data_IF_516073333200
#
_entry.id   IF_516073333200
#
_cell.length_a   1.000
_cell.length_b   1.000
_cell.length_c   1.000
_cell.angle_alpha   90.00
_cell.angle_beta   90.00
_cell.angle_gamma   90.00
#
_symmetry.space_group_name_H-M   'P 1'
#
loop_
_entity.id
_entity.type
_entity.pdbx_description
1 polymer ?
#
# COMPACT_ATOMS: atom_id res chain seq x y z
N UNK A 1 19.21 -4.57 -15.05
CA UNK A 1 17.69 -6.08 -15.08
C UNK A 1 17.41 -5.96 -13.89
N UNK A 2 15.83 -6.12 -13.83
CA UNK A 2 15.54 -6.81 -11.98
C UNK A 2 16.17 -8.10 -11.77
N UNK A 3 16.81 -8.04 -10.58
CA UNK A 3 17.62 -9.35 -10.31
C UNK A 3 16.06 -10.14 -9.08
N UNK A 4 15.42 -10.55 -9.91
CA UNK A 4 14.01 -11.27 -8.77
C UNK A 4 14.48 -12.42 -7.79
N UNK A 5 15.34 -13.06 -8.50
CA UNK A 5 15.98 -13.99 -7.04
C UNK A 5 16.55 -13.16 -6.08
N UNK A 6 17.17 -11.72 -6.17
CA UNK A 6 17.86 -11.23 -5.08
C UNK A 6 16.26 -10.90 -4.28
N UNK A 7 15.57 -10.61 -4.98
CA UNK A 7 14.52 -9.65 -4.46
C UNK A 7 13.65 -10.78 -3.70
N UNK A 8 13.54 -11.65 -4.08
CA UNK A 8 12.97 -12.71 -3.24
C UNK A 8 13.57 -13.40 -1.93
N UNK A 9 14.90 -13.13 -2.16
CA UNK A 9 16.27 -13.72 -1.03
C UNK A 9 15.83 -12.63 0.04
N UNK A 10 15.69 -11.28 -0.57
CA UNK A 10 15.66 -10.11 0.44
C UNK A 10 14.33 -9.58 1.11
N UNK A 11 13.43 -10.23 -0.15
CA UNK A 11 11.97 -10.26 1.23
C UNK A 11 11.88 -11.29 2.27
N UNK A 12 12.10 -12.74 1.48
CA UNK A 12 12.13 -13.49 2.58
C UNK A 12 12.79 -13.35 3.85
N UNK A 13 13.84 -12.66 3.73
CA UNK A 13 15.15 -12.28 5.02
C UNK A 13 14.04 -11.60 6.03
N UNK A 14 13.64 -10.89 5.57
CA UNK A 14 13.13 -9.71 6.22
C UNK A 14 11.32 -10.33 7.06
N UNK A 15 11.14 -11.28 6.38
CA UNK A 15 9.83 -11.96 7.14
C UNK A 15 9.91 -11.66 8.45
N UNK A 16 8.71 -11.86 9.46
CA UNK A 16 8.73 -12.43 10.87
C UNK A 16 7.05 -12.78 11.09
N UNK A 17 7.04 -13.83 11.87
CA UNK A 17 5.53 -14.52 11.96
C UNK A 17 4.54 -13.77 12.10
N UNK A 18 5.09 -12.84 13.78
CA UNK A 18 4.35 -11.72 13.84
C UNK A 18 4.00 -10.57 13.65
N UNK A 19 4.74 -9.64 13.42
CA UNK A 19 5.07 -8.58 12.68
C UNK A 19 4.97 -8.09 11.19
N UNK A 20 5.80 -9.27 10.33
CA UNK A 20 5.70 -8.74 8.90
C UNK A 20 5.84 -10.14 8.51
N UNK A 21 4.69 -10.53 8.62
CA UNK A 21 4.21 -12.38 7.63
C UNK A 21 4.46 -12.06 6.33
N UNK A 22 4.29 -11.31 5.43
CA UNK A 22 4.80 -11.57 4.00
C UNK A 22 5.28 -10.16 3.33
N UNK A 23 5.46 -10.31 2.35
CA UNK A 23 6.49 -9.20 1.35
C UNK A 23 5.88 -9.67 0.16
N UNK A 24 5.45 -8.73 -0.98
CA UNK A 24 5.31 -9.19 -2.72
C UNK A 24 5.69 -7.64 -3.13
N UNK A 25 6.02 -7.74 -4.33
CA UNK A 25 6.06 -6.74 -5.24
C UNK A 25 5.10 -7.65 -6.46
N UNK A 26 4.70 -6.27 -7.09
CA UNK A 26 3.55 -6.71 -7.93
C UNK A 26 3.25 -5.39 -8.51
N UNK A 27 2.59 -5.57 -9.80
CA UNK A 27 2.39 -4.47 -11.24
C UNK A 27 0.66 -3.72 -10.55
N UNK A 28 0.59 -2.31 -10.17
CA UNK A 28 -1.26 -2.25 -10.30
C UNK A 28 -1.95 -3.13 -10.72
N UNK A 29 -2.00 -3.37 -11.77
CA UNK A 29 -2.80 -4.32 -12.42
C UNK A 29 -2.17 -5.57 -12.27
N UNK A 30 -1.72 -6.46 -10.81
CA UNK A 30 -1.80 -7.19 -10.25
C UNK A 30 -1.09 -8.40 -10.47
N UNK A 31 -0.46 -8.38 -11.35
CA UNK A 31 1.27 -8.95 -12.25
C UNK A 31 2.50 -9.14 -10.34
N UNK A 32 2.29 -10.30 -10.04
CA UNK A 32 3.11 -10.41 -9.01
C UNK A 32 4.92 -10.85 -9.60
N UNK A 33 5.67 -9.94 -9.24
CA UNK A 33 7.08 -9.86 -9.61
C UNK A 33 7.94 -10.38 -8.75
N UNK A 34 7.67 -10.71 -7.59
CA UNK A 34 8.40 -11.51 -6.18
C UNK A 34 7.53 -11.52 -5.09
N UNK A 35 8.07 -12.66 -4.25
CA UNK A 35 7.43 -12.76 -3.05
C UNK A 35 8.08 -13.30 -1.42
N UNK A 36 8.10 -12.91 -1.02
CA UNK A 36 8.79 -13.93 0.35
C UNK A 36 8.19 -15.47 0.27
N UNK A 37 9.56 -16.57 0.78
CA UNK A 37 9.27 -17.69 0.74
C UNK A 37 9.06 -18.07 2.25
N UNK A 38 8.52 -18.98 2.58
CA UNK A 38 7.59 -19.68 1.97
C UNK A 38 6.12 -19.31 1.48
N UNK A 39 6.04 -19.71 0.96
CA UNK A 39 4.32 -19.02 0.69
C UNK A 39 3.06 -19.82 -0.45
N UNK A 40 2.19 -20.36 0.39
CA UNK A 40 0.82 -20.60 -0.51
C UNK A 40 1.03 -20.54 -1.39
N UNK A 41 0.83 -20.51 -3.16
CA UNK A 41 0.10 -19.74 -4.16
C UNK A 41 -1.04 -19.81 -4.30
N UNK A 42 -2.13 -20.62 -3.55
CA UNK A 42 -3.53 -20.39 -3.57
C UNK A 42 -3.81 -18.85 -2.68
N UNK A 43 -3.59 -18.68 -1.57
CA UNK A 43 -3.66 -17.95 -0.95
C UNK A 43 -2.69 -16.44 -1.37
N UNK A 44 -1.56 -16.22 -1.43
CA UNK A 44 -0.86 -15.83 -2.45
C UNK A 44 -1.94 -14.41 -3.74
N UNK A 45 -2.28 -15.38 -4.63
CA UNK A 45 -2.84 -14.80 -5.61
C UNK A 45 -4.35 -14.14 -4.72
N UNK A 46 -4.81 -15.13 -4.01
CA UNK A 46 -6.09 -14.44 -3.26
C UNK A 46 -5.61 -12.66 -2.72
N UNK A 47 -4.16 -12.57 -2.25
CA UNK A 47 -3.96 -11.41 -1.46
C UNK A 47 -3.78 -10.29 -2.45
N UNK A 48 -3.05 -10.90 -3.17
CA UNK A 48 -2.67 -10.39 -4.64
C UNK A 48 -4.08 -9.31 -5.49
N UNK A 49 -4.77 -10.47 -5.61
CA UNK A 49 -6.27 -10.04 -5.78
C UNK A 49 -7.16 -9.20 -5.04
N UNK A 50 -6.56 -8.89 -3.91
CA UNK A 50 -7.36 -8.24 -2.55
C UNK A 50 -6.93 -6.51 -2.55
N UNK A 51 -5.49 -6.62 -2.41
CA UNK A 51 -4.44 -5.63 -2.75
C UNK A 51 -4.35 -4.59 -3.88
N UNK A 52 -4.66 -5.44 -5.48
CA UNK A 52 -4.72 -4.53 -6.63
C UNK A 52 -6.17 -4.00 -6.49
N UNK A 53 -7.62 -5.22 -5.94
CA UNK A 53 -8.55 -4.25 -6.29
C UNK A 53 -8.93 -3.31 -5.10
N UNK A 54 -8.20 -3.25 -4.00
CA UNK A 54 -8.70 -1.94 -3.14
C UNK A 54 -7.76 -0.94 -3.78
N UNK A 55 -6.42 -1.02 -4.25
CA UNK A 55 -5.63 -0.24 -4.67
C UNK A 55 -6.27 0.56 -5.77
N UNK A 56 -7.13 -0.48 -6.91
CA UNK A 56 -7.57 0.61 -8.24
C UNK A 56 -8.76 1.06 -7.51
N UNK A 57 -9.40 0.72 -6.42
CA UNK A 57 -10.98 1.41 -5.80
C UNK A 57 -10.56 2.86 -5.30
N UNK A 58 -9.40 3.08 -5.23
CA UNK A 58 -8.80 4.41 -4.36
C UNK A 58 -8.61 5.47 -5.78
N UNK A 59 -7.55 4.66 -6.66
CA UNK A 59 -7.53 5.45 -8.14
C UNK A 59 -8.76 5.84 -8.95
N UNK A 60 -10.09 5.25 -9.02
CA UNK A 60 -10.70 5.43 -9.69
C UNK A 60 -12.07 6.39 -8.93
N UNK A 61 -11.50 6.59 -7.84
CA UNK A 61 -12.36 8.00 -6.49
C UNK A 61 -11.29 9.08 -6.49
N UNK A 62 -10.02 8.97 -6.87
CA UNK A 62 -9.55 10.40 -7.37
C UNK A 62 -10.13 10.81 -8.25
N UNK A 63 -10.09 9.94 -9.80
CA UNK A 63 -10.91 10.62 -11.33
C UNK A 63 -12.41 10.73 -10.86
N UNK A 64 -12.82 10.35 -10.74
CA UNK A 64 -14.46 10.84 -10.38
C UNK A 64 -14.36 12.41 -9.54
N UNK A 65 -13.39 12.44 -8.66
CA UNK A 65 -13.46 13.95 -7.75
C UNK A 65 -12.92 14.89 -8.53
N UNK A 66 -11.74 14.54 -9.39
CA UNK A 66 -11.32 15.63 -9.85
C UNK A 66 -11.92 16.00 -11.23
N UNK A 67 -13.44 15.67 -11.69
CA UNK A 67 -14.31 16.21 -12.58
C UNK A 67 -14.94 17.51 -12.20
N UNK A 68 -15.05 17.55 -10.47
CA UNK A 68 -15.92 18.57 -10.16
C UNK A 68 -14.74 19.53 -9.52
N UNK A 69 -13.66 19.36 -9.66
CA UNK A 69 -12.89 20.97 -8.75
C UNK A 69 -11.44 21.15 -9.61
N UNK A 70 -11.63 21.36 -10.62
CA UNK A 70 -10.55 21.16 -11.45
C UNK A 70 -9.42 22.74 -11.47
N UNK A 71 -9.89 23.60 -10.21
CA UNK A 71 -8.68 24.76 -10.60
C UNK A 71 -7.87 24.95 -9.54
N UNK A 72 -7.91 24.09 -7.97
CA UNK A 72 -6.68 24.30 -7.37
C UNK A 72 -6.08 23.43 -6.90
N UNK A 73 -5.99 22.16 -7.67
CA UNK A 73 -5.13 20.68 -7.28
C UNK A 73 -3.26 20.87 -8.17
N UNK A 74 -2.61 20.68 -7.07
CA UNK A 74 -0.92 20.88 -7.54
C UNK A 74 -0.51 19.29 -7.70
N UNK A 75 0.40 19.55 -9.13
CA UNK A 75 0.71 17.95 -9.36
C UNK A 75 0.99 16.84 -8.88
N UNK A 76 0.71 16.92 -7.24
CA UNK A 76 1.41 16.22 -5.83
C UNK A 76 0.85 15.06 -5.11
N UNK A 77 -0.80 15.14 -5.99
CA UNK A 77 -2.07 14.41 -4.63
C UNK A 77 -1.72 13.35 -4.96
N UNK A 78 -1.03 12.43 -5.84
CA UNK A 78 -1.43 10.92 -6.02
C UNK A 78 -1.14 9.85 -4.87
N UNK A 79 -2.09 9.02 -5.34
CA UNK A 79 -2.29 7.65 -4.28
C UNK A 79 -0.49 6.83 -4.33
N UNK A 80 0.01 7.36 -3.01
CA UNK A 80 1.39 6.56 -2.46
C UNK A 80 1.41 5.48 -1.38
N UNK A 81 0.45 5.37 -0.65
CA UNK A 81 0.43 4.51 0.36
C UNK A 81 -1.28 4.27 0.87
N UNK A 82 -1.72 3.10 0.91
CA UNK A 82 -2.83 2.65 1.18
C UNK A 82 -2.42 1.67 2.71
N UNK A 83 -2.82 1.84 3.49
CA UNK A 83 -3.32 1.22 5.18
C UNK A 83 -4.61 0.56 4.80
N UNK A 84 -5.08 -1.18 5.23
CA UNK A 84 -5.59 -1.26 5.16
C UNK A 84 -5.56 -2.26 6.62
N UNK A 85 -6.45 -1.90 7.64
CA UNK A 85 -6.47 -2.82 8.84
C UNK A 85 -7.51 -3.75 8.77
N UNK A 86 -7.26 -4.72 9.34
CA UNK A 86 -8.29 -5.73 9.44
C UNK A 86 -8.35 -6.43 10.72
N UNK A 87 -9.23 -7.23 11.16
CA UNK A 87 -9.04 -7.95 12.82
C UNK A 87 -8.10 -8.67 13.04
N UNK A 88 -7.64 -9.56 11.73
CA UNK A 88 -6.35 -9.93 11.88
C UNK A 88 -5.17 -9.88 11.44
N UNK A 89 -5.16 -8.60 10.70
CA UNK A 89 -3.66 -8.38 9.69
C UNK A 89 -3.73 -7.04 9.50
N UNK A 90 -2.53 -6.45 9.13
CA UNK A 90 -2.84 -5.12 8.85
C UNK A 90 -2.44 -5.21 7.18
N UNK A 91 -2.96 -4.30 6.16
CA UNK A 91 -2.05 -4.36 4.72
C UNK A 91 -1.81 -3.42 4.47
N UNK A 92 -0.36 -3.23 3.98
CA UNK A 92 0.55 -1.50 3.77
C UNK A 92 0.93 -2.05 2.43
N UNK A 93 0.27 -0.97 1.43
CA UNK A 93 0.96 -1.21 -0.50
C UNK A 93 1.37 0.21 -0.41
N UNK A 94 2.27 0.41 -0.90
CA UNK A 94 3.41 1.92 -0.80
C UNK A 94 3.85 1.69 -2.60
N UNK A 95 3.47 2.70 -3.15
CA UNK A 95 4.15 3.10 -4.51
C UNK A 95 5.29 3.37 -4.81
N UNK A 96 6.17 2.49 -5.95
CA UNK A 96 8.23 2.34 -5.66
C UNK A 96 8.37 3.20 -6.82
N UNK A 97 7.27 2.99 -8.09
CA UNK A 97 7.92 3.42 -9.13
C UNK A 97 5.71 3.65 -9.94
N UNK A 98 5.58 4.49 -11.26
CA UNK A 98 4.33 4.29 -11.64
C UNK A 98 3.65 2.92 -12.13
N UNK A 99 4.19 1.94 -12.13
CA UNK A 99 3.86 0.27 -12.85
C UNK A 99 4.68 -0.44 -11.47
N UNK A 100 5.01 0.12 -10.20
CA UNK A 100 5.24 -0.98 -9.32
C UNK A 100 5.15 -0.88 -7.97
N UNK A 101 4.48 -1.69 -7.37
CA UNK A 101 4.11 -1.68 -5.84
C UNK A 101 4.59 -2.59 -4.93
N UNK A 102 4.83 -2.22 -3.70
CA UNK A 102 5.19 -3.14 -2.41
C UNK A 102 4.19 -3.15 -1.72
N UNK A 103 4.14 -4.26 -1.10
CA UNK A 103 3.19 -4.96 -0.38
C UNK A 103 3.94 -5.62 1.16
N UNK A 104 3.28 -5.05 2.25
CA UNK A 104 3.56 -5.83 3.25
C UNK A 104 2.06 -6.34 4.00
N UNK A 105 2.53 -7.87 4.23
CA UNK A 105 1.59 -8.29 4.90
C UNK A 105 1.71 -8.47 6.72
N UNK A 106 0.96 -7.27 7.28
CA UNK A 106 1.79 -7.65 8.82
C UNK A 106 0.59 -8.31 9.60
N UNK A 107 1.12 -8.76 10.84
CA UNK A 107 0.10 -9.47 11.97
C UNK A 107 -0.01 -8.40 12.69
N UNK A 108 -1.13 -8.54 13.56
CA UNK A 108 -1.64 -8.15 14.86
C UNK A 108 -1.83 -8.39 15.87
N UNK A 109 -1.70 -7.93 17.34
CA UNK A 109 -2.47 -8.94 18.38
C UNK A 109 -4.01 -8.65 18.20
N UNK A 110 -4.08 -9.63 18.96
CA UNK A 110 -5.49 -9.77 19.30
C UNK A 110 -6.25 -8.39 19.96
N UNK A 111 -6.69 -7.75 18.74
CA UNK A 111 -7.70 -6.75 18.67
C UNK A 111 -9.42 -6.51 19.94
N UNK A 112 -9.36 -5.61 20.15
CA UNK A 112 -10.63 -5.28 21.16
C UNK A 112 -11.81 -5.70 20.19
N UNK A 113 -12.80 -6.09 21.06
CA UNK A 113 -14.22 -6.11 20.13
C UNK A 113 -14.98 -5.10 19.76
N UNK A 114 -14.45 -4.08 19.72
CA UNK A 114 -15.14 -2.91 19.21
C UNK A 114 -13.80 -2.25 18.06
N UNK A 115 -13.00 -3.00 17.89
CA UNK A 115 -12.35 -2.90 16.52
C UNK A 115 -12.97 -2.60 14.92
N UNK A 116 -12.91 -1.29 14.71
CA UNK A 116 -13.90 -1.23 13.39
C UNK A 116 -12.95 -1.71 12.33
N UNK A 117 -13.18 -2.03 11.15
CA UNK A 117 -11.95 -2.35 10.03
C UNK A 117 -11.83 -0.75 9.30
N UNK A 118 -10.54 -0.21 8.99
CA UNK A 118 -10.39 0.68 8.65
C UNK A 118 -9.57 1.22 6.98
N UNK A 119 -10.09 1.52 5.64
CA UNK A 119 -8.48 1.74 4.88
C UNK A 119 -8.40 3.63 5.10
N UNK A 120 -7.44 3.52 4.92
CA UNK A 120 -6.42 4.64 4.75
C UNK A 120 -5.56 5.03 3.56
N UNK A 121 -6.11 6.08 2.49
CA UNK A 121 -5.35 6.81 1.61
C UNK A 121 -4.21 7.51 2.13
N UNK A 122 -2.87 7.53 1.70
CA UNK A 122 -2.01 8.35 1.95
C UNK A 122 -1.30 8.70 0.25
N UNK A 123 -1.54 10.38 0.49
CA UNK A 123 -0.07 10.92 -0.46
C UNK A 123 1.06 10.98 -0.27
N UNK A 124 1.71 11.49 -1.24
CA UNK A 124 3.80 12.09 -0.81
C UNK A 124 4.13 12.80 0.26
N UNK A 125 3.25 13.23 1.32
CA UNK A 125 3.73 14.06 2.43
C UNK A 125 3.10 13.11 3.76
N UNK A 126 2.18 12.21 3.13
CA UNK A 126 1.62 11.47 4.05
C UNK A 126 0.09 12.25 4.41
N UNK A 127 0.27 13.20 3.67
CA UNK A 127 -1.17 13.94 3.53
C UNK A 127 -2.45 12.60 3.75
N UNK A 128 -3.95 12.48 4.42
CA UNK A 128 -4.62 11.98 3.59
C UNK A 128 -5.44 12.24 2.52
N UNK A 129 -5.72 11.62 1.48
CA UNK A 129 -6.17 11.72 0.55
C UNK A 129 -7.71 11.42 0.31
N UNK A 130 -8.40 10.80 1.85
CA UNK A 130 -9.92 10.32 1.59
C UNK A 130 -9.81 10.03 3.05
N UNK A 131 -11.46 11.33 3.84
CA UNK A 131 -11.34 10.22 4.95
C UNK A 131 -11.46 8.52 5.22
N UNK A 132 -10.90 8.14 6.23
CA UNK A 132 -11.19 6.98 6.35
C UNK A 132 -12.12 5.91 6.10
N UNK A 133 -12.29 4.97 5.05
CA UNK A 133 -13.78 4.65 4.55
C UNK A 133 -13.43 2.90 5.63
N UNK A 134 -14.76 3.10 6.62
CA UNK A 134 -14.85 2.19 6.93
C UNK A 134 -16.15 1.41 6.79
N UNK A 135 -16.10 0.16 6.62
CA UNK A 135 -16.66 -1.00 5.82
C UNK A 135 -17.81 -1.01 5.75
N UNK A 136 -19.21 0.13 6.20
CA UNK A 136 -20.59 0.67 6.19
C UNK A 136 -20.78 1.91 6.10
N UNK A 137 -20.19 2.63 5.46
CA UNK A 137 -20.59 3.75 4.91
C UNK A 137 -20.85 4.24 3.76
N UNK A 138 -21.44 3.64 2.79
CA UNK A 138 -22.25 3.32 1.71
C UNK A 138 -23.27 4.20 1.11
N UNK A 139 -23.61 5.04 2.35
CA UNK A 139 -24.48 5.95 2.32
C UNK A 139 -24.50 7.26 2.96
N UNK A 140 -23.59 7.79 2.71
CA UNK A 140 -23.98 8.86 3.92
C UNK A 140 -22.75 9.84 3.47
N UNK A 141 -22.60 10.41 2.35
CA UNK A 141 -22.02 11.80 2.25
C UNK A 141 -22.67 13.24 2.95
N UNK A 142 -21.50 13.56 3.68
CA UNK A 142 -21.50 15.04 4.66
C UNK A 142 -21.99 14.87 5.87
N UNK A 143 -21.68 15.65 6.75
CA UNK A 143 -21.31 15.61 8.07
C UNK A 143 -20.64 14.50 9.07
N UNK A 144 -19.22 14.99 9.51
CA UNK A 144 -18.78 15.15 10.47
C UNK A 144 -17.14 15.62 10.37
N UNK A 145 -16.56 16.76 9.84
CA UNK A 145 -15.66 17.16 10.62
C UNK A 145 -15.16 16.77 11.84
N UNK A 146 -14.60 15.83 12.41
CA UNK A 146 -13.72 15.63 13.17
C UNK A 146 -11.95 15.64 13.15
N UNK A 147 -11.61 16.44 13.20
CA UNK A 147 -10.27 16.84 13.08
C UNK A 147 -9.83 16.18 14.22
N UNK A 148 -9.07 15.16 14.21
CA UNK A 148 -8.20 14.75 15.31
C UNK A 148 -6.64 14.70 14.76
N UNK A 149 -6.80 16.12 14.66
CA UNK A 149 -5.44 16.80 14.79
C UNK A 149 -4.72 16.12 16.66
N UNK A 150 -4.39 14.85 16.68
CA UNK A 150 -3.67 14.60 17.48
C UNK A 150 -2.10 14.23 17.33
N UNK A 151 -1.65 14.81 17.12
CA UNK A 151 -0.13 14.92 17.13
C UNK A 151 0.29 14.29 18.77
N UNK A 152 -0.17 13.58 19.54
CA UNK A 152 0.07 13.20 20.44
C UNK A 152 0.97 11.61 20.16
N UNK A 153 2.21 11.15 20.43
CA UNK A 153 2.88 10.30 20.70
C UNK A 153 2.47 8.97 21.55
N UNK A 154 1.34 8.54 20.19
CA UNK A 154 1.01 7.69 20.47
C UNK A 154 2.04 6.05 20.80
N UNK A 155 1.71 5.55 21.68
CA UNK A 155 2.43 4.02 21.90
C UNK A 155 2.34 3.32 20.54
N UNK A 156 3.47 3.23 19.91
CA UNK A 156 4.14 2.87 18.15
C UNK A 156 3.12 2.11 18.29
N UNK A 157 1.72 2.25 17.39
CA UNK A 157 0.51 1.32 17.13
C UNK A 157 1.51 0.68 15.98
N UNK A 158 1.27 -0.82 15.91
CA UNK A 158 1.49 -1.92 14.85
C UNK A 158 1.25 -1.76 13.97
N UNK A 159 1.02 -0.68 13.23
CA UNK A 159 0.30 -0.10 12.10
C UNK A 159 1.82 0.79 11.69
N UNK A 160 1.21 1.98 12.65
CA UNK A 160 2.84 2.66 12.40
C UNK A 160 4.33 1.96 12.15
N UNK A 161 4.33 0.61 12.70
CA UNK A 161 5.48 -0.27 12.56
C UNK A 161 5.85 -0.85 11.52
N UNK A 162 4.28 -1.45 11.24
CA UNK A 162 4.46 -2.01 9.66
C UNK A 162 4.60 -0.61 8.50
N UNK A 163 4.31 0.36 8.82
CA UNK A 163 4.48 1.33 7.97
C UNK A 163 6.31 1.83 7.67
N UNK A 164 7.00 2.34 8.99
CA UNK A 164 8.26 2.06 9.06
C UNK A 164 8.96 1.26 8.30
N UNK A 165 8.45 -0.56 8.88
CA UNK A 165 9.16 -1.19 8.19
C UNK A 165 8.66 -1.50 6.52
N UNK A 166 8.03 -1.41 5.92
CA UNK A 166 7.70 -0.72 4.65
C UNK A 166 8.75 0.36 4.26
N UNK A 167 8.49 1.88 4.46
CA UNK A 167 9.39 2.82 4.61
C UNK A 167 10.82 2.36 3.78
N UNK A 168 11.57 1.67 5.16
CA UNK A 168 12.40 1.11 4.94
C UNK A 168 12.80 0.15 3.58
N UNK A 169 11.88 -0.80 3.61
CA UNK A 169 12.07 -1.49 2.79
C UNK A 169 11.92 -1.12 1.29
N UNK A 170 11.64 -0.40 1.04
CA UNK A 170 10.74 0.55 -0.42
C UNK A 170 12.14 1.53 -0.31
N UNK A 171 12.67 2.73 0.81
CA UNK A 171 14.14 3.13 0.82
C UNK A 171 15.54 2.23 0.15
N UNK A 172 15.38 1.09 0.68
CA UNK A 172 16.41 -0.05 0.01
C UNK A 172 16.31 -0.43 -1.38
N UNK A 173 15.54 -0.50 -1.67
CA UNK A 173 14.72 -1.41 -3.15
C UNK A 173 14.86 -0.14 -4.07
N UNK A 174 14.68 1.20 -3.94
CA UNK A 174 14.91 2.56 -4.51
C UNK A 174 15.87 2.52 -4.79
N UNK A 175 17.32 2.76 -3.35
CA UNK A 175 18.15 3.06 -3.44
C UNK A 175 19.39 1.94 -4.66
N UNK A 176 18.60 0.89 -4.44
CA UNK A 176 19.13 -0.02 -5.41
C UNK A 176 19.08 0.00 -7.04
N UNK A 177 17.67 0.57 -6.84
CA UNK A 177 17.19 0.74 -8.39
C UNK A 177 17.69 2.42 -9.17
N UNK A 178 17.87 3.16 -8.66
CA UNK A 178 18.80 4.48 -8.50
C UNK A 178 20.31 3.65 -9.08
N UNK A 179 20.92 3.34 -8.27
CA UNK A 179 21.99 2.41 -8.57
C UNK A 179 22.14 1.72 -9.72
N UNK A 180 21.21 1.17 -10.46
CA UNK A 180 21.42 0.14 -11.23
C UNK A 180 20.53 1.11 -12.74
N UNK A 181 20.01 1.99 -12.30
CA UNK A 181 19.46 2.78 -13.38
C UNK A 181 18.04 2.04 -14.02
N UNK A 182 17.21 1.18 -12.91
CA UNK A 182 16.56 0.30 -13.28
C UNK A 182 15.18 1.31 -12.99
N UNK A 183 14.24 1.55 -14.20
CA UNK A 183 12.51 1.62 -14.52
C UNK A 183 11.86 0.67 -14.63
N UNK A 184 11.12 0.62 -14.28
CA UNK A 184 10.16 -0.49 -14.95
C UNK A 184 9.41 0.42 -15.94
N UNK A 185 9.53 -0.48 -16.99
CA UNK A 185 9.10 -0.14 -18.33
C UNK A 185 7.42 0.16 -18.25
N UNK A 186 6.47 1.34 -18.59
CA UNK A 186 5.67 1.83 -18.70
C UNK A 186 4.57 0.83 -19.56
N UNK A 187 3.48 0.31 -19.40
CA UNK A 187 2.49 -0.37 -20.22
C UNK A 187 2.26 -0.10 -21.76
N UNK A 188 2.75 1.27 -21.69
CA UNK A 188 2.83 1.82 -23.27
C UNK A 188 4.09 1.56 -23.78
N UNK A 189 5.10 1.38 -22.94
CA UNK A 189 6.68 0.71 -23.65
C UNK A 189 6.18 -0.29 -24.84
N UNK A 190 5.64 -1.19 -24.08
CA UNK A 190 5.83 -2.28 -24.66
C UNK A 190 4.79 -2.91 -25.90
N UNK A 191 4.58 -1.97 -26.85
CA UNK A 191 3.34 -1.68 -27.83
C UNK A 191 4.12 -0.90 -29.22
N UNK A 192 5.16 -1.72 -29.68
CA UNK A 192 5.84 -1.12 -31.17
C UNK A 192 7.26 -2.38 -31.16
N UNK A 193 6.34 -3.51 -32.06
CA UNK A 193 7.25 -3.95 -32.88
C UNK A 193 6.43 -5.31 -33.75
#
# INVERSE_FOLDING_TARGET
MLNTKALTELLSLNTDERLCKRWYLMTPSGTLLASSQPTDAKDLRKQVAFATLSWQEHLSGEELAEHGQAEQRGPDRGLQTLSIETEAINVVVRKLQPHLLLVLEGGVPPRKRSFMPRTTAEGRNGELLQPARTAESSLAASLSSQIDLNVTTAPSSVLALHKKKLEAMAAAILADFERTGFKMPGEDETGLF
#
